data_IF_066690951455
#
_entry.id   IF_066690951455
#
_cell.length_a   1.000
_cell.length_b   1.000
_cell.length_c   1.000
_cell.angle_alpha   90.00
_cell.angle_beta   90.00
_cell.angle_gamma   90.00
#
_symmetry.space_group_name_H-M   'P 1'
#
loop_
_entity.id
_entity.type
_entity.pdbx_description
1 polymer ?
#
# COMPACT_ATOMS: atom_id res chain seq x y z
N UNK A 1 72.36 -5.72 -32.76
CA UNK A 1 71.84 -7.06 -33.51
C UNK A 1 71.76 -7.97 -32.11
N UNK A 2 70.63 -8.10 -31.64
CA UNK A 2 70.50 -9.12 -30.57
C UNK A 2 70.52 -10.17 -31.16
N UNK A 3 71.63 -11.58 -30.84
CA UNK A 3 71.25 -12.87 -30.93
C UNK A 3 71.26 -13.48 -29.57
N UNK A 4 70.65 -14.68 -29.83
CA UNK A 4 70.18 -15.39 -28.58
C UNK A 4 70.20 -16.79 -29.01
N UNK A 5 71.35 -17.28 -28.37
CA UNK A 5 71.07 -18.95 -28.31
C UNK A 5 69.90 -19.52 -27.36
N UNK A 6 69.12 -20.28 -28.10
CA UNK A 6 67.94 -20.97 -27.49
C UNK A 6 67.86 -22.58 -27.21
N UNK A 7 67.53 -22.76 -26.42
CA UNK A 7 67.57 -23.84 -25.90
C UNK A 7 66.04 -24.43 -26.07
N UNK A 8 65.62 -25.46 -26.91
CA UNK A 8 64.03 -25.32 -26.84
C UNK A 8 63.01 -25.84 -25.70
N UNK A 9 63.99 -26.80 -25.15
CA UNK A 9 63.42 -27.10 -23.92
C UNK A 9 63.05 -25.76 -22.60
N UNK A 10 63.66 -24.99 -22.61
CA UNK A 10 63.78 -23.73 -21.84
C UNK A 10 62.33 -22.99 -21.79
N UNK A 11 62.15 -22.30 -22.99
CA UNK A 11 60.95 -21.90 -23.22
C UNK A 11 59.66 -21.84 -23.76
N UNK A 12 59.10 -23.42 -23.13
CA UNK A 12 58.01 -23.60 -24.22
C UNK A 12 56.21 -23.22 -23.76
N UNK A 13 56.18 -22.65 -25.02
CA UNK A 13 54.39 -21.79 -24.20
C UNK A 13 53.52 -22.94 -25.24
N UNK A 14 52.82 -23.37 -23.91
CA UNK A 14 52.12 -24.38 -24.42
C UNK A 14 50.77 -23.77 -24.68
N UNK A 15 49.84 -24.61 -26.18
CA UNK A 15 48.60 -24.09 -26.33
C UNK A 15 47.77 -24.06 -25.31
N UNK A 16 46.41 -23.34 -25.01
CA UNK A 16 45.52 -23.82 -24.02
C UNK A 16 44.62 -25.21 -23.99
N UNK A 17 44.52 -25.53 -22.67
CA UNK A 17 43.43 -26.43 -22.88
C UNK A 17 42.52 -26.82 -23.64
N UNK A 18 41.97 -27.67 -24.33
CA UNK A 18 39.94 -27.04 -25.26
C UNK A 18 39.25 -28.57 -24.81
N UNK A 19 38.14 -28.14 -25.16
CA UNK A 19 37.06 -29.72 -24.61
C UNK A 19 36.73 -29.65 -23.61
N UNK A 20 36.57 -28.61 -22.60
CA UNK A 20 36.50 -28.03 -21.61
C UNK A 20 34.89 -28.84 -20.91
N UNK A 21 34.30 -30.18 -20.33
CA UNK A 21 33.35 -30.10 -20.04
C UNK A 21 32.98 -30.71 -18.73
N UNK A 22 31.72 -30.09 -18.03
CA UNK A 22 31.34 -30.64 -16.78
C UNK A 22 30.26 -31.33 -16.66
N UNK A 23 30.32 -32.46 -15.80
CA UNK A 23 29.46 -33.35 -15.30
C UNK A 23 29.03 -33.55 -14.28
N UNK A 24 27.89 -33.76 -13.91
CA UNK A 24 27.47 -33.83 -12.21
C UNK A 24 27.83 -35.07 -11.86
N UNK A 25 28.29 -35.89 -10.81
CA UNK A 25 28.87 -36.91 -10.47
C UNK A 25 28.09 -36.81 -8.61
N UNK A 26 27.18 -37.28 -8.58
CA UNK A 26 26.13 -37.51 -7.25
C UNK A 26 26.20 -36.83 -6.05
N UNK A 27 27.06 -36.02 -5.61
CA UNK A 27 27.13 -34.70 -4.91
C UNK A 27 28.51 -33.70 -5.52
N UNK A 28 28.89 -33.97 -6.48
CA UNK A 28 29.99 -32.85 -6.96
C UNK A 28 30.08 -32.76 -8.48
N UNK A 29 30.99 -32.07 -9.21
CA UNK A 29 31.29 -31.39 -10.50
C UNK A 29 32.43 -32.25 -11.01
N UNK A 30 32.38 -32.97 -12.01
CA UNK A 30 33.46 -32.94 -12.74
C UNK A 30 33.97 -32.44 -14.10
N UNK A 31 35.41 -31.68 -13.21
CA UNK A 31 35.59 -31.17 -14.67
C UNK A 31 36.57 -31.74 -15.46
N UNK A 32 36.26 -31.91 -16.63
CA UNK A 32 37.14 -32.92 -17.76
C UNK A 32 37.77 -31.83 -18.96
N UNK A 33 38.85 -31.93 -19.36
CA UNK A 33 39.61 -31.29 -20.73
C UNK A 33 40.56 -32.55 -20.82
N UNK A 34 40.59 -31.88 -22.31
CA UNK A 34 41.94 -32.26 -23.24
C UNK A 34 43.03 -31.89 -23.48
N UNK A 35 44.31 -32.28 -23.17
CA UNK A 35 45.43 -31.93 -23.19
C UNK A 35 45.89 -31.13 -24.37
N UNK A 36 47.07 -29.86 -24.14
CA UNK A 36 46.88 -28.98 -25.29
C UNK A 36 47.76 -29.42 -26.49
N UNK A 37 47.21 -29.25 -28.04
CA UNK A 37 47.73 -30.14 -28.95
C UNK A 37 49.18 -29.56 -29.46
N UNK A 38 49.72 -31.03 -29.47
CA UNK A 38 51.21 -30.73 -29.80
C UNK A 38 52.04 -31.66 -28.50
N UNK A 39 51.17 -31.43 -27.44
CA UNK A 39 52.14 -31.85 -26.30
C UNK A 39 52.28 -33.33 -25.93
N UNK A 40 52.22 -34.12 -27.10
CA UNK A 40 52.45 -35.78 -27.10
C UNK A 40 53.80 -36.39 -26.62
N UNK A 41 54.65 -35.42 -26.41
CA UNK A 41 55.79 -35.54 -26.22
C UNK A 41 55.91 -35.20 -24.43
N UNK A 42 55.39 -34.25 -24.04
CA UNK A 42 55.36 -33.86 -22.25
C UNK A 42 54.15 -34.32 -22.18
N UNK A 43 53.36 -35.83 -22.27
CA UNK A 43 51.73 -36.05 -21.76
C UNK A 43 52.30 -36.56 -19.71
N UNK A 44 53.29 -36.37 -19.65
CA UNK A 44 53.63 -36.80 -17.77
C UNK A 44 54.54 -35.77 -17.26
N UNK A 45 54.39 -34.70 -18.12
CA UNK A 45 54.91 -33.82 -17.15
C UNK A 45 54.44 -32.30 -17.52
N UNK A 46 53.48 -32.39 -17.43
CA UNK A 46 52.23 -31.74 -17.62
C UNK A 46 51.87 -30.92 -15.85
N UNK A 47 51.55 -29.89 -15.92
CA UNK A 47 51.00 -29.67 -14.47
C UNK A 47 49.40 -28.14 -15.02
N UNK A 48 48.55 -28.65 -14.60
CA UNK A 48 47.20 -28.01 -15.35
C UNK A 48 46.66 -26.87 -13.75
N UNK A 49 46.73 -25.81 -14.07
CA UNK A 49 45.68 -24.45 -13.05
C UNK A 49 44.65 -24.37 -13.03
N UNK A 50 43.59 -25.32 -12.65
CA UNK A 50 42.27 -24.68 -12.48
C UNK A 50 41.84 -23.64 -11.70
N UNK A 51 40.92 -22.86 -12.57
CA UNK A 51 40.23 -21.77 -11.85
C UNK A 51 39.08 -21.76 -11.89
N UNK A 52 38.21 -21.54 -10.80
CA UNK A 52 36.26 -21.57 -10.65
C UNK A 52 36.14 -20.32 -10.17
N UNK A 53 34.87 -20.08 -10.77
CA UNK A 53 34.35 -18.94 -9.36
C UNK A 53 32.62 -18.94 -10.11
N UNK A 54 31.54 -18.41 -9.20
CA UNK A 54 30.26 -17.76 -9.26
C UNK A 54 30.50 -16.38 -10.91
N UNK A 55 29.34 -17.03 -11.81
CA UNK A 55 29.49 -15.91 -12.72
C UNK A 55 29.64 -14.32 -12.67
N UNK A 56 28.92 -13.76 -11.63
CA UNK A 56 28.77 -12.71 -10.95
C UNK A 56 29.78 -12.24 -9.85
N UNK A 57 31.12 -12.96 -9.73
CA UNK A 57 32.32 -12.51 -8.91
C UNK A 57 33.75 -12.47 -9.88
N UNK A 58 34.48 -11.94 -9.53
CA UNK A 58 35.92 -11.28 -9.91
C UNK A 58 36.57 -12.66 -10.14
N UNK A 59 37.26 -12.80 -10.97
CA UNK A 59 38.51 -13.78 -10.74
C UNK A 59 39.78 -13.63 -9.87
N UNK A 60 40.11 -12.40 -8.98
CA UNK A 60 40.65 -12.26 -8.22
C UNK A 60 40.65 -13.20 -6.75
N UNK A 61 39.08 -13.23 -6.57
CA UNK A 61 38.64 -14.47 -5.73
C UNK A 61 38.09 -15.57 -6.10
N UNK A 62 38.37 -16.03 -7.26
CA UNK A 62 38.04 -17.37 -7.85
C UNK A 62 38.91 -18.21 -6.80
N UNK A 63 38.40 -19.50 -6.95
CA UNK A 63 39.05 -20.53 -6.43
C UNK A 63 40.36 -21.25 -7.36
N UNK A 64 41.31 -21.35 -7.10
CA UNK A 64 42.36 -22.31 -7.73
C UNK A 64 42.57 -23.41 -7.25
N UNK A 65 43.02 -24.51 -8.39
CA UNK A 65 43.43 -26.26 -8.25
C UNK A 65 44.77 -26.37 -8.60
N UNK A 66 45.59 -27.08 -8.20
CA UNK A 66 47.06 -27.37 -8.87
C UNK A 66 46.85 -28.27 -9.16
N UNK A 67 46.79 -28.93 -10.56
CA UNK A 67 47.02 -30.74 -10.39
C UNK A 67 48.36 -31.07 -12.00
N UNK A 68 48.90 -32.06 -11.42
CA UNK A 68 49.50 -32.27 -12.27
C UNK A 68 49.37 -34.21 -12.69
N UNK A 69 49.88 -34.60 -14.26
CA UNK A 69 49.69 -34.97 -15.21
C UNK A 69 48.13 -35.59 -14.87
N UNK A 70 47.23 -35.13 -14.70
CA UNK A 70 45.88 -35.85 -14.76
C UNK A 70 44.49 -34.66 -15.64
N UNK A 71 43.66 -34.67 -16.58
CA UNK A 71 42.80 -34.18 -17.18
C UNK A 71 41.51 -34.13 -17.00
N UNK A 72 41.35 -33.64 -15.46
CA UNK A 72 40.03 -34.08 -15.28
C UNK A 72 40.42 -33.69 -13.85
N UNK A 73 39.26 -32.31 -13.04
CA UNK A 73 38.95 -31.95 -11.27
C UNK A 73 38.01 -32.20 -10.94
N UNK A 74 37.75 -32.88 -9.66
CA UNK A 74 36.49 -32.40 -8.91
C UNK A 74 35.97 -31.33 -8.26
N UNK A 75 35.34 -30.17 -8.34
CA UNK A 75 34.81 -29.20 -7.97
C UNK A 75 33.49 -30.10 -6.76
N UNK A 76 34.22 -29.16 -5.76
CA UNK A 76 33.23 -29.68 -4.53
C UNK A 76 33.39 -27.87 -3.55
N UNK A 77 32.53 -28.04 -3.00
CA UNK A 77 32.30 -26.76 -2.03
C UNK A 77 31.43 -25.67 -2.62
N UNK A 78 30.61 -26.30 -4.18
CA UNK A 78 29.98 -25.58 -4.68
C UNK A 78 28.42 -24.69 -4.01
N UNK A 79 28.04 -23.28 -4.13
CA UNK A 79 27.01 -23.72 -3.39
C UNK A 79 25.46 -23.17 -4.70
N UNK A 80 24.56 -24.08 -4.43
CA UNK A 80 23.96 -24.98 -4.86
C UNK A 80 23.27 -23.32 -5.93
N UNK A 81 22.09 -23.63 -6.75
CA UNK A 81 21.17 -22.74 -7.68
C UNK A 81 21.83 -21.67 -8.35
N UNK A 82 23.65 -22.02 -8.12
CA UNK A 82 24.20 -21.14 -8.47
C UNK A 82 24.71 -21.37 -9.93
N UNK A 83 24.96 -20.13 -10.96
CA UNK A 83 25.90 -20.32 -12.30
C UNK A 83 26.77 -20.38 -11.89
N UNK A 84 28.28 -21.07 -11.91
CA UNK A 84 29.68 -21.39 -12.33
C UNK A 84 30.13 -21.10 -13.21
N UNK A 85 31.76 -20.45 -13.57
CA UNK A 85 32.21 -20.61 -14.89
C UNK A 85 33.68 -20.94 -14.11
N UNK A 86 34.45 -21.87 -15.41
CA UNK A 86 35.34 -22.26 -15.13
C UNK A 86 36.50 -22.34 -16.07
N UNK A 87 37.81 -22.10 -16.27
CA UNK A 87 39.07 -22.50 -16.86
C UNK A 87 40.30 -22.61 -16.38
N UNK A 88 40.91 -23.38 -17.63
CA UNK A 88 42.35 -24.32 -17.18
C UNK A 88 43.50 -23.75 -18.10
N UNK A 89 44.48 -23.41 -17.73
CA UNK A 89 46.16 -23.38 -18.02
C UNK A 89 47.12 -24.18 -17.87
N UNK A 90 47.79 -24.43 -18.33
CA UNK A 90 48.49 -25.72 -18.56
C UNK A 90 50.45 -25.03 -18.64
N UNK A 91 51.20 -25.97 -18.18
CA UNK A 91 52.84 -25.35 -17.98
C UNK A 91 53.12 -26.74 -18.11
N UNK A 92 54.59 -26.65 -18.49
CA UNK A 92 55.39 -27.71 -17.94
C UNK A 92 55.55 -27.98 -16.39
N UNK A 93 55.78 -29.24 -15.87
CA UNK A 93 56.32 -29.65 -15.03
C UNK A 93 57.71 -29.05 -14.30
N UNK A 94 57.45 -28.38 -13.19
CA UNK A 94 59.15 -28.41 -12.78
C UNK A 94 59.66 -29.32 -12.55
N UNK A 95 60.66 -29.35 -12.82
CA UNK A 95 61.56 -30.07 -12.51
C UNK A 95 61.64 -31.89 -13.16
N UNK A 96 60.94 -32.00 -14.73
CA UNK A 96 61.30 -33.00 -15.41
C UNK A 96 62.31 -32.63 -16.95
N UNK A 97 62.87 -31.27 -16.64
CA UNK A 97 63.74 -31.06 -17.87
C UNK A 97 63.50 -30.35 -18.83
N UNK A 98 61.82 -29.92 -18.70
CA UNK A 98 61.09 -28.86 -19.66
C UNK A 98 60.84 -27.65 -18.46
N UNK A 99 61.09 -26.31 -19.08
CA UNK A 99 60.53 -25.36 -18.36
C UNK A 99 59.71 -24.23 -19.16
N UNK A 100 58.91 -23.75 -18.74
CA UNK A 100 57.77 -22.87 -19.77
C UNK A 100 57.01 -22.03 -18.95
N UNK A 101 56.15 -20.61 -19.51
CA UNK A 101 55.18 -20.15 -18.61
C UNK A 101 53.87 -21.09 -19.10
N UNK A 102 53.16 -20.41 -18.18
CA UNK A 102 51.78 -20.68 -18.61
C UNK A 102 51.50 -21.11 -19.99
N UNK A 103 50.22 -21.28 -20.57
CA UNK A 103 49.36 -20.88 -21.25
C UNK A 103 48.59 -19.92 -21.13
N UNK A 104 48.15 -19.24 -22.59
CA UNK A 104 46.63 -18.90 -21.97
C UNK A 104 45.77 -19.47 -21.85
N UNK A 105 44.78 -18.60 -21.07
CA UNK A 105 43.30 -19.35 -20.75
C UNK A 105 42.54 -20.11 -21.72
N UNK A 106 42.17 -21.42 -21.24
CA UNK A 106 40.85 -22.40 -22.25
C UNK A 106 39.74 -21.32 -22.35
N UNK A 107 39.56 -21.24 -23.33
CA UNK A 107 37.64 -21.03 -23.19
C UNK A 107 36.76 -21.48 -22.23
N UNK A 108 36.22 -20.47 -21.48
CA UNK A 108 35.35 -20.73 -20.42
C UNK A 108 34.34 -21.95 -20.62
N UNK A 109 33.95 -22.09 -19.46
CA UNK A 109 32.50 -23.58 -19.68
C UNK A 109 31.84 -23.12 -18.19
N UNK A 110 31.00 -22.92 -18.42
CA UNK A 110 29.62 -23.05 -17.59
C UNK A 110 28.68 -23.91 -17.36
N UNK A 111 28.16 -23.80 -15.91
CA UNK A 111 27.08 -24.84 -15.17
C UNK A 111 26.13 -24.12 -14.58
N UNK A 112 25.46 -25.01 -14.26
CA UNK A 112 24.35 -24.51 -13.45
C UNK A 112 24.57 -25.75 -12.06
N UNK A 113 24.76 -25.14 -10.61
CA UNK A 113 24.36 -26.29 -9.31
C UNK A 113 22.60 -26.19 -9.33
N UNK A 114 22.05 -27.36 -9.03
CA UNK A 114 20.78 -28.07 -9.09
C UNK A 114 19.78 -26.90 -8.18
N UNK A 115 19.34 -26.73 -8.19
CA UNK A 115 18.53 -25.59 -7.42
C UNK A 115 18.06 -26.22 -5.72
N UNK A 116 18.68 -25.43 -4.86
CA UNK A 116 18.86 -25.53 -3.35
C UNK A 116 17.46 -24.56 -3.02
N UNK A 117 17.21 -25.05 -1.67
CA UNK A 117 15.41 -24.84 -1.13
C UNK A 117 16.26 -22.89 -0.72
N UNK A 118 14.64 -22.76 0.20
CA UNK A 118 14.24 -21.12 0.82
C UNK A 118 15.27 -20.72 1.72
N UNK A 119 16.48 -21.87 1.61
CA UNK A 119 17.72 -21.49 2.97
C UNK A 119 18.33 -20.43 2.18
N UNK A 120 19.09 -19.78 3.60
CA UNK A 120 20.33 -18.48 3.22
C UNK A 120 20.94 -19.26 2.96
N UNK A 121 22.11 -18.85 1.83
CA UNK A 121 23.33 -19.68 1.56
C UNK A 121 24.46 -18.75 1.98
N UNK A 122 25.50 -19.66 1.64
CA UNK A 122 26.91 -18.80 1.63
C UNK A 122 27.16 -18.14 3.29
N UNK A 123 26.76 -18.85 4.01
CA UNK A 123 26.95 -18.27 5.74
C UNK A 123 28.41 -18.32 6.11
N UNK A 124 28.62 -16.82 6.16
CA UNK A 124 30.62 -16.65 6.16
C UNK A 124 30.55 -15.78 7.48
N UNK A 125 31.34 -16.34 8.44
CA UNK A 125 32.13 -15.17 9.79
C UNK A 125 33.11 -15.17 9.83
N UNK A 126 33.78 -13.87 9.69
CA UNK A 126 34.87 -13.38 10.28
C UNK A 126 35.14 -12.35 11.05
N UNK A 127 36.18 -13.05 12.28
CA UNK A 127 36.24 -12.15 13.81
C UNK A 127 37.50 -11.09 12.61
N UNK A 128 37.65 -9.66 13.52
CA UNK A 128 38.40 -8.68 13.23
C UNK A 128 39.68 -8.97 14.10
N UNK A 129 39.89 -9.47 14.86
CA UNK A 129 40.88 -10.16 15.99
C UNK A 129 40.73 -9.11 16.97
N UNK A 130 39.62 -8.23 16.85
CA UNK A 130 39.54 -7.28 18.13
C UNK A 130 38.35 -7.22 18.83
N UNK A 131 37.24 -7.14 18.51
CA UNK A 131 35.95 -7.69 19.38
C UNK A 131 34.95 -7.40 18.39
N UNK A 132 35.09 -7.45 16.71
CA UNK A 132 34.02 -8.12 16.25
C UNK A 132 33.88 -8.88 15.22
N UNK A 133 33.06 -9.58 15.29
CA UNK A 133 32.45 -11.10 14.74
C UNK A 133 31.59 -10.52 13.41
N UNK A 134 32.22 -10.60 12.36
CA UNK A 134 30.76 -9.81 10.96
C UNK A 134 30.50 -11.23 10.05
N UNK A 135 29.45 -11.65 10.33
CA UNK A 135 29.04 -12.46 9.76
C UNK A 135 28.23 -11.86 8.27
N UNK A 136 28.09 -12.98 7.34
CA UNK A 136 27.58 -12.19 6.22
C UNK A 136 26.59 -13.77 5.30
N UNK A 137 25.59 -14.02 4.93
CA UNK A 137 25.00 -14.51 3.89
C UNK A 137 24.45 -14.22 2.81
N UNK A 138 23.81 -14.97 1.74
CA UNK A 138 22.89 -14.52 0.52
C UNK A 138 21.48 -15.34 0.25
N UNK A 139 21.00 -14.62 0.05
CA UNK A 139 19.63 -14.82 -0.12
C UNK A 139 19.06 -14.54 -1.55
N UNK A 140 18.02 -14.89 -2.60
CA UNK A 140 17.56 -14.49 -3.57
C UNK A 140 16.89 -13.49 -3.24
N UNK A 141 16.44 -12.56 -4.19
CA UNK A 141 16.31 -11.24 -4.20
C UNK A 141 14.64 -11.27 -3.87
N UNK A 142 13.83 -12.73 -4.86
CA UNK A 142 12.07 -13.04 -5.28
C UNK A 142 11.78 -13.50 -3.54
N UNK A 143 13.06 -14.02 -2.73
CA UNK A 143 12.67 -13.96 -1.53
C UNK A 143 13.04 -13.33 0.11
N UNK A 144 13.60 -12.31 -0.10
CA UNK A 144 14.34 -11.42 0.54
C UNK A 144 12.76 -10.18 0.29
N UNK A 145 11.82 -10.26 -0.24
CA UNK A 145 10.80 -9.65 -0.47
C UNK A 145 9.68 -9.91 0.29
N UNK A 146 9.50 -11.16 0.73
CA UNK A 146 8.64 -11.77 1.29
C UNK A 146 8.81 -12.64 2.71
N UNK A 147 10.35 -12.60 2.86
CA UNK A 147 10.92 -13.23 4.47
C UNK A 147 11.81 -12.62 4.47
N UNK A 148 11.69 -12.48 6.31
CA UNK A 148 12.86 -11.82 6.56
C UNK A 148 13.47 -12.73 7.53
N UNK A 149 15.09 -12.44 6.91
CA UNK A 149 16.18 -13.52 8.09
C UNK A 149 16.26 -12.74 8.84
N UNK A 150 17.02 -13.72 10.03
CA UNK A 150 17.45 -13.13 11.50
C UNK A 150 18.91 -13.86 11.60
N UNK A 151 19.69 -13.38 11.61
CA UNK A 151 20.91 -14.04 12.32
C UNK A 151 20.96 -14.40 13.76
N UNK A 152 20.87 -15.49 14.38
CA UNK A 152 20.93 -15.80 15.83
C UNK A 152 22.42 -16.62 16.23
N UNK A 153 22.89 -15.99 17.53
CA UNK A 153 23.94 -16.78 17.83
C UNK A 153 23.86 -17.15 19.08
N UNK A 154 24.89 -17.99 19.37
CA UNK A 154 25.77 -18.60 20.95
C UNK A 154 26.71 -18.30 21.01
N UNK A 155 27.19 -17.21 22.15
CA UNK A 155 28.83 -16.77 22.25
C UNK A 155 29.46 -18.49 23.20
N UNK A 156 28.37 -19.54 23.91
CA UNK A 156 28.80 -20.62 24.52
C UNK A 156 28.31 -21.60 24.09
N UNK A 157 28.35 -22.65 23.81
CA UNK A 157 27.51 -23.96 23.77
C UNK A 157 26.58 -23.59 25.10
N UNK A 158 26.71 -23.49 26.04
CA UNK A 158 25.64 -23.43 27.02
C UNK A 158 24.88 -21.84 27.52
N UNK A 159 25.21 -21.04 26.15
CA UNK A 159 24.47 -19.54 26.55
C UNK A 159 23.16 -19.34 25.79
N UNK A 160 21.95 -18.90 26.15
CA UNK A 160 21.05 -18.28 25.76
C UNK A 160 21.25 -17.85 23.92
N UNK A 161 20.15 -18.35 23.44
CA UNK A 161 20.41 -17.66 22.05
C UNK A 161 20.10 -16.32 21.92
N UNK A 162 21.07 -15.28 21.47
CA UNK A 162 20.69 -14.13 21.20
C UNK A 162 20.74 -13.56 19.27
N UNK A 163 20.06 -12.46 19.47
CA UNK A 163 19.62 -12.18 17.58
C UNK A 163 20.67 -10.75 17.64
N UNK A 164 21.23 -11.05 16.21
CA UNK A 164 21.99 -10.18 15.93
C UNK A 164 21.21 -8.87 15.11
N UNK A 165 21.67 -7.86 15.82
CA UNK A 165 21.02 -6.52 15.20
C UNK A 165 21.65 -5.40 14.83
N UNK A 166 21.61 -4.07 14.23
CA UNK A 166 21.12 -4.02 13.09
C UNK A 166 21.62 -5.25 11.68
N UNK A 167 20.38 -5.48 11.30
CA UNK A 167 21.02 -6.56 9.98
C UNK A 167 21.07 -5.28 8.89
N UNK A 168 22.08 -5.51 7.97
CA UNK A 168 22.36 -4.47 6.49
C UNK A 168 22.26 -5.23 5.93
N UNK A 169 21.86 -4.95 4.42
CA UNK A 169 21.56 -5.47 2.74
C UNK A 169 21.98 -4.80 2.23
N UNK A 170 22.91 -5.56 0.97
CA UNK A 170 23.44 -5.22 0.20
C UNK A 170 23.14 -5.73 -1.04
N UNK A 171 22.07 -5.00 -1.94
CA UNK A 171 21.83 -5.48 -3.35
C UNK A 171 22.87 -4.99 -4.39
N UNK A 172 23.36 -6.21 -5.50
CA UNK A 172 24.13 -5.83 -6.34
C UNK A 172 23.55 -6.43 -7.62
N UNK A 173 23.60 -5.07 -8.75
CA UNK A 173 23.67 -4.93 -9.66
C UNK A 173 23.45 -5.81 -10.57
N UNK A 174 22.62 -6.77 -11.57
CA UNK A 174 22.72 -7.65 -12.37
C UNK A 174 23.04 -9.14 -11.44
N UNK A 175 22.93 -9.45 -10.17
CA UNK A 175 23.04 -9.94 -9.16
C UNK A 175 21.64 -11.18 -8.82
N UNK A 176 21.35 -11.78 -8.85
CA UNK A 176 19.76 -12.35 -8.40
C UNK A 176 19.73 -12.51 -6.86
N UNK A 177 20.85 -12.55 -6.07
CA UNK A 177 20.76 -12.51 -4.77
C UNK A 177 21.62 -11.06 -4.09
N UNK A 178 20.80 -11.04 -3.10
CA UNK A 178 21.28 -10.18 -1.94
C UNK A 178 22.03 -10.55 -1.07
N UNK A 179 23.23 -9.34 -0.26
CA UNK A 179 23.94 -9.96 0.37
C UNK A 179 23.39 -9.53 1.64
N UNK A 180 23.63 -10.19 3.05
CA UNK A 180 23.16 -9.71 3.89
C UNK A 180 23.61 -10.21 5.29
N UNK A 181 24.16 -9.10 6.05
CA UNK A 181 25.14 -9.05 7.17
C UNK A 181 24.84 -8.47 7.88
N UNK A 182 25.37 -8.72 9.73
CA UNK A 182 25.28 -8.31 10.69
C UNK A 182 26.53 -8.83 11.91
N UNK A 183 26.65 -7.27 12.78
CA UNK A 183 28.13 -7.57 13.68
C UNK A 183 28.03 -8.22 14.82
N UNK A 184 28.29 -8.89 15.24
CA UNK A 184 28.41 -9.45 16.40
C UNK A 184 29.54 -9.40 17.70
N UNK A 185 29.03 -8.48 18.60
CA UNK A 185 30.32 -7.60 19.30
C UNK A 185 30.42 -8.59 20.02
N UNK A 186 31.80 -9.02 20.17
CA UNK A 186 33.14 -10.06 20.99
C UNK A 186 33.81 -9.14 22.44
N UNK A 187 33.25 -9.89 23.24
CA UNK A 187 34.09 -9.33 24.72
C UNK A 187 35.23 -9.91 25.15
N UNK A 188 34.80 -11.17 25.27
CA UNK A 188 36.07 -12.67 25.74
C UNK A 188 36.54 -13.12 24.58
N UNK A 189 37.74 -12.97 24.38
CA UNK A 189 38.61 -13.40 23.03
C UNK A 189 39.77 -14.68 23.78
N UNK A 190 39.10 -16.07 23.92
CA UNK A 190 39.83 -16.91 24.27
C UNK A 190 39.89 -17.98 22.94
N UNK A 191 41.30 -18.56 23.33
CA UNK A 191 41.83 -19.46 21.88
C UNK A 191 40.67 -21.04 21.84
N UNK A 192 39.68 -20.89 22.68
CA UNK A 192 39.11 -22.31 22.76
C UNK A 192 37.34 -21.43 22.89
N UNK A 193 37.46 -20.20 22.68
CA UNK A 193 36.03 -19.14 22.33
C UNK A 193 35.77 -19.79 20.80
N UNK A 194 34.01 -20.55 20.87
CA UNK A 194 33.40 -21.06 19.77
C UNK A 194 31.95 -20.67 19.90
N UNK A 195 31.76 -19.92 18.62
CA UNK A 195 30.32 -18.96 18.30
C UNK A 195 29.38 -19.82 17.93
N UNK A 196 28.50 -20.26 18.21
CA UNK A 196 27.39 -21.07 16.76
C UNK A 196 27.01 -20.00 16.47
N UNK A 197 26.61 -19.81 15.40
CA UNK A 197 25.71 -19.40 14.44
C UNK A 197 24.77 -19.56 13.31
N UNK A 198 23.52 -19.44 13.60
CA UNK A 198 22.27 -19.55 12.58
C UNK A 198 22.04 -18.31 12.07
N UNK A 199 21.19 -19.22 10.81
CA UNK A 199 20.50 -17.54 9.95
C UNK A 199 19.30 -18.61 9.84
N UNK A 200 17.72 -18.08 10.14
CA UNK A 200 16.74 -18.62 10.16
C UNK A 200 15.66 -17.36 9.81
N UNK A 201 14.82 -17.64 9.25
CA UNK A 201 13.48 -16.96 8.86
C UNK A 201 13.17 -15.77 10.49
N UNK A 202 12.79 -15.01 10.13
CA UNK A 202 12.22 -14.27 11.54
C UNK A 202 11.04 -14.12 11.44
N UNK A 203 9.92 -14.45 12.58
CA UNK A 203 8.81 -14.16 12.87
C UNK A 203 8.57 -13.11 13.24
N UNK A 204 7.81 -12.03 12.08
CA UNK A 204 7.57 -10.56 12.37
C UNK A 204 5.97 -11.08 13.29
N UNK A 205 5.75 -11.07 14.47
CA UNK A 205 4.55 -10.91 15.57
C UNK A 205 3.90 -9.28 15.32
N UNK A 206 3.07 -8.93 15.47
CA UNK A 206 2.37 -7.75 15.54
C UNK A 206 0.79 -8.13 16.61
N UNK A 207 1.55 -7.57 17.56
CA UNK A 207 0.41 -7.87 18.34
C UNK A 207 -0.80 -7.17 18.16
N UNK A 208 -1.82 -7.06 17.91
CA UNK A 208 -3.26 -6.53 17.72
C UNK A 208 -4.48 -6.39 18.97
N UNK A 209 -4.34 -5.37 19.80
CA UNK A 209 -4.97 -4.99 20.75
C UNK A 209 -6.70 -5.31 20.38
N UNK A 210 -7.20 -5.80 20.43
CA UNK A 210 -8.99 -6.35 19.65
C UNK A 210 -9.39 -5.00 20.38
N UNK A 211 -9.57 -4.44 21.35
CA UNK A 211 -10.00 -3.42 22.35
C UNK A 211 -9.82 -1.66 21.48
N UNK A 212 -8.69 -2.27 20.67
CA UNK A 212 -7.98 -0.54 20.07
C UNK A 212 -8.78 -1.06 18.78
N UNK A 213 -9.14 -1.78 18.14
CA UNK A 213 -8.84 -1.61 16.64
C UNK A 213 -10.35 -2.62 15.85
N UNK A 214 -11.47 -1.75 16.99
CA UNK A 214 -12.74 -2.42 16.50
C UNK A 214 -13.30 -1.77 14.72
N UNK A 215 -13.97 -2.31 14.33
CA UNK A 215 -14.63 -2.26 13.24
C UNK A 215 -16.03 -2.58 13.21
N UNK A 216 -16.83 -1.33 13.65
CA UNK A 216 -18.66 -1.54 13.42
C UNK A 216 -19.05 -1.60 12.41
N UNK A 217 -19.75 -2.97 12.21
CA UNK A 217 -21.14 -2.85 11.26
C UNK A 217 -21.79 -1.47 11.10
N UNK A 218 -22.02 -1.00 9.65
CA UNK A 218 -22.55 0.12 9.21
C UNK A 218 -24.09 0.40 9.30
N UNK A 219 -25.04 1.28 10.25
CA UNK A 219 -26.15 1.29 10.13
C UNK A 219 -26.85 1.30 9.06
N UNK A 220 -28.10 0.08 9.50
CA UNK A 220 -29.18 -0.39 8.36
C UNK A 220 -30.48 0.48 8.62
N UNK A 221 -31.07 0.04 7.59
CA UNK A 221 -32.56 0.68 7.84
C UNK A 221 -32.87 1.92 7.81
N UNK A 222 -32.05 3.26 7.56
CA UNK A 222 -31.69 4.49 7.90
C UNK A 222 -33.15 4.94 6.99
N UNK A 223 -33.63 5.62 7.91
CA UNK A 223 -35.54 6.54 7.62
C UNK A 223 -35.11 8.06 8.17
N UNK A 224 -35.96 8.83 6.89
CA UNK A 224 -36.01 10.22 7.91
C UNK A 224 -37.99 10.55 7.81
N UNK A 225 -38.19 10.35 9.08
CA UNK A 225 -39.72 10.55 9.21
C UNK A 225 -39.87 12.55 9.57
N UNK A 226 -41.28 12.55 9.44
CA UNK A 226 -41.88 14.23 9.82
C UNK A 226 -42.56 13.98 11.02
N UNK A 227 -42.29 14.60 12.24
CA UNK A 227 -42.28 14.91 13.58
C UNK A 227 -44.01 15.76 13.45
N UNK A 228 -44.90 15.73 14.04
CA UNK A 228 -46.28 17.02 14.37
C UNK A 228 -45.10 18.07 14.72
N UNK A 229 -44.11 18.30 15.11
CA UNK A 229 -43.92 19.94 15.49
C UNK A 229 -42.71 20.33 14.08
N UNK A 230 -42.82 19.91 13.08
CA UNK A 230 -42.56 20.11 12.13
C UNK A 230 -40.41 19.74 11.68
N UNK A 231 -40.44 18.73 12.57
CA UNK A 231 -39.08 18.28 13.14
C UNK A 231 -38.60 16.85 12.38
N UNK A 232 -38.02 16.66 11.73
CA UNK A 232 -37.22 15.55 11.39
C UNK A 232 -36.73 14.62 11.75
N UNK A 233 -36.95 13.40 11.85
CA UNK A 233 -36.29 12.19 12.80
C UNK A 233 -35.69 11.43 12.05
N UNK A 234 -34.44 11.25 12.23
CA UNK A 234 -33.32 10.08 11.73
C UNK A 234 -33.74 8.85 12.74
N UNK A 235 -34.43 7.76 11.97
CA UNK A 235 -34.08 6.46 12.81
C UNK A 235 -32.99 5.76 12.17
N UNK A 236 -32.34 4.61 12.78
CA UNK A 236 -31.30 4.07 11.97
C UNK A 236 -31.76 2.39 12.86
N UNK A 237 -31.63 1.13 12.10
CA UNK A 237 -31.09 -0.03 13.10
C UNK A 237 -30.03 0.56 13.49
N UNK A 238 -29.49 0.18 14.68
CA UNK A 238 -28.12 -0.28 15.43
C UNK A 238 -27.72 -1.20 15.18
N UNK A 239 -26.42 -2.23 14.84
CA UNK A 239 -26.26 -3.14 14.95
C UNK A 239 -25.48 -2.71 16.44
N UNK A 240 -25.99 -4.00 17.59
CA UNK A 240 -25.70 -4.64 18.54
C UNK A 240 -24.33 -5.41 18.86
N UNK A 241 -23.38 -4.34 19.50
CA UNK A 241 -22.44 -5.08 20.04
C UNK A 241 -22.78 -6.58 21.08
N UNK A 242 -22.26 -7.37 21.54
CA UNK A 242 -22.12 -8.47 22.45
C UNK A 242 -22.07 -7.69 23.58
N UNK A 243 -21.22 -7.18 23.71
CA UNK A 243 -21.07 -6.35 25.02
C UNK A 243 -22.17 -4.79 24.92
N UNK A 244 -22.69 -4.76 25.60
CA UNK A 244 -24.14 -3.50 25.41
C UNK A 244 -23.45 -2.20 25.88
N UNK A 245 -22.05 -2.75 26.53
CA UNK A 245 -21.38 -1.38 27.50
C UNK A 245 -20.84 -0.19 26.41
N UNK A 246 -20.66 -1.04 25.20
CA UNK A 246 -19.66 -0.32 24.11
C UNK A 246 -20.21 0.19 23.01
N UNK A 247 -20.71 1.56 23.43
CA UNK A 247 -21.40 2.16 22.62
C UNK A 247 -20.75 3.21 21.40
N UNK A 248 -21.80 3.50 20.89
CA UNK A 248 -21.50 3.66 19.47
C UNK A 248 -21.56 4.93 19.13
N UNK A 249 -20.98 5.89 18.65
CA UNK A 249 -21.66 7.34 17.46
C UNK A 249 -21.36 7.45 16.25
N UNK A 250 -21.93 7.98 15.70
CA UNK A 250 -22.70 8.20 14.12
C UNK A 250 -21.97 9.04 13.46
N UNK A 251 -22.14 9.54 12.08
CA UNK A 251 -21.62 10.52 11.33
C UNK A 251 -22.41 10.11 10.35
N UNK A 252 -23.18 11.42 10.24
CA UNK A 252 -24.58 11.70 8.87
C UNK A 252 -23.98 12.53 7.89
N UNK A 253 -23.76 11.83 6.72
CA UNK A 253 -23.61 13.32 5.60
C UNK A 253 -24.68 13.34 4.74
N UNK A 254 -25.23 14.15 4.65
CA UNK A 254 -26.30 14.91 3.40
C UNK A 254 -25.96 16.21 2.80
N UNK A 255 -26.75 15.85 1.76
CA UNK A 255 -26.69 17.43 1.02
C UNK A 255 -28.29 17.34 -0.28
N UNK A 256 -28.15 18.07 -0.80
CA UNK A 256 -29.54 18.57 -1.23
C UNK A 256 -29.62 17.76 -3.14
N UNK A 257 -30.01 17.18 -3.12
CA UNK A 257 -30.64 16.57 -4.70
C UNK A 257 -30.49 17.34 -5.55
N UNK A 258 -29.63 17.40 -6.63
CA UNK A 258 -29.17 18.53 -7.43
C UNK A 258 -30.51 18.27 -8.24
N UNK A 259 -30.91 19.62 -8.65
CA UNK A 259 -31.82 19.90 -9.55
C UNK A 259 -30.74 20.23 -10.68
N UNK A 260 -30.52 19.41 -11.43
CA UNK A 260 -29.60 19.97 -13.01
C UNK A 260 -29.66 21.45 -13.25
N UNK A 261 -28.85 22.21 -13.16
CA UNK A 261 -28.88 23.43 -13.91
C UNK A 261 -28.56 23.37 -15.46
N UNK A 262 -29.42 23.89 -16.32
CA UNK A 262 -29.18 23.46 -18.13
C UNK A 262 -28.36 25.41 -18.02
N UNK A 263 -27.30 24.94 -17.90
CA UNK A 263 -26.26 25.98 -18.82
C UNK A 263 -26.92 26.72 -19.96
N UNK A 264 -26.67 27.65 -20.06
CA UNK A 264 -27.17 28.74 -21.36
C UNK A 264 -26.26 28.29 -22.60
N UNK A 265 -25.67 27.34 -23.00
CA UNK A 265 -24.95 26.27 -23.78
C UNK A 265 -25.67 25.32 -23.96
N UNK A 266 -26.63 24.71 -23.30
CA UNK A 266 -27.42 23.84 -23.21
C UNK A 266 -27.09 22.27 -23.00
N UNK A 267 -25.69 22.39 -22.27
CA UNK A 267 -25.23 22.05 -21.50
C UNK A 267 -25.45 21.56 -20.10
N UNK A 268 -25.62 20.20 -19.79
CA UNK A 268 -25.76 20.42 -17.97
C UNK A 268 -24.91 20.17 -17.25
N UNK A 269 -24.38 21.09 -16.04
CA UNK A 269 -23.39 21.59 -15.17
C UNK A 269 -24.40 20.80 -13.66
N UNK A 270 -23.36 20.21 -13.07
CA UNK A 270 -24.08 19.27 -12.04
C UNK A 270 -23.83 20.31 -11.05
N UNK A 271 -24.19 21.16 -10.14
CA UNK A 271 -23.79 22.30 -9.32
C UNK A 271 -22.85 21.43 -8.09
N UNK A 272 -22.05 22.29 -7.52
CA UNK A 272 -21.29 21.55 -6.37
C UNK A 272 -21.66 21.24 -5.42
N UNK A 273 -21.52 19.48 -5.03
CA UNK A 273 -22.72 19.66 -3.85
C UNK A 273 -22.42 20.13 -2.34
N UNK A 274 -22.86 20.94 -2.25
CA UNK A 274 -22.60 20.94 -0.56
C UNK A 274 -22.83 20.16 -0.09
N UNK A 275 -22.14 19.01 1.02
CA UNK A 275 -22.58 18.46 1.35
C UNK A 275 -22.46 18.86 3.03
N UNK A 276 -23.17 18.48 3.83
CA UNK A 276 -23.64 18.60 5.05
C UNK A 276 -23.31 17.67 6.12
N UNK A 277 -22.49 17.94 7.25
CA UNK A 277 -21.93 16.57 8.13
C UNK A 277 -22.47 16.67 9.50
N UNK A 278 -22.91 15.52 9.93
CA UNK A 278 -23.34 15.86 11.60
C UNK A 278 -22.79 14.79 12.49
N UNK A 279 -22.08 14.89 13.36
CA UNK A 279 -22.01 14.02 14.53
C UNK A 279 -22.64 13.55 15.43
N UNK A 280 -23.36 12.65 15.88
CA UNK A 280 -24.70 12.12 16.91
C UNK A 280 -23.91 11.18 17.58
N UNK A 281 -23.71 11.62 18.70
CA UNK A 281 -22.69 11.45 19.86
C UNK A 281 -23.63 10.38 20.41
N UNK A 282 -24.91 10.24 20.54
CA UNK A 282 -26.21 9.05 21.33
C UNK A 282 -25.65 7.83 20.12
N UNK A 283 -25.98 6.93 21.16
CA UNK A 283 -26.11 5.62 21.06
C UNK A 283 -27.16 4.71 20.40
N UNK A 284 -28.09 5.26 20.82
CA UNK A 284 -28.98 4.58 20.97
C UNK A 284 -30.16 6.02 19.50
N UNK A 285 -30.91 5.21 18.11
CA UNK A 285 -31.76 5.75 17.85
C UNK A 285 -32.56 6.86 18.45
N UNK A 286 -33.68 7.72 18.28
CA UNK A 286 -33.10 8.80 16.64
C UNK A 286 -32.43 9.86 17.47
N UNK A 287 -32.04 10.32 16.15
CA UNK A 287 -31.77 12.05 16.13
C UNK A 287 -33.12 12.79 15.67
N UNK A 288 -32.94 14.17 15.71
CA UNK A 288 -33.51 14.98 15.81
C UNK A 288 -32.93 16.39 14.64
N UNK A 289 -33.15 16.26 13.03
CA UNK A 289 -33.01 17.38 12.51
C UNK A 289 -33.52 18.53 13.39
N UNK A 290 -33.10 19.88 13.94
CA UNK A 290 -33.77 21.09 14.03
C UNK A 290 -33.94 21.71 12.25
N UNK A 291 -34.96 22.40 12.59
CA UNK A 291 -35.19 23.81 11.38
C UNK A 291 -34.11 24.30 10.72
N UNK A 292 -32.71 24.76 11.50
CA UNK A 292 -32.14 25.59 11.25
C UNK A 292 -31.04 24.98 9.88
N UNK A 293 -30.99 23.13 10.31
CA UNK A 293 -30.15 22.19 9.43
C UNK A 293 -30.98 21.94 8.54
N UNK A 294 -32.47 22.16 8.12
CA UNK A 294 -32.95 21.50 6.35
C UNK A 294 -33.80 22.72 5.59
N UNK A 295 -33.27 23.22 4.87
CA UNK A 295 -34.27 24.09 3.48
C UNK A 295 -35.85 22.92 3.59
N UNK A 296 -36.88 24.08 3.94
CA UNK A 296 -38.26 23.83 3.62
C UNK A 296 -38.43 23.35 1.85
N UNK A 297 -39.20 22.66 1.88
CA UNK A 297 -39.64 21.75 0.03
C UNK A 297 -38.30 21.24 -0.72
N UNK A 298 -37.20 20.68 -0.11
CA UNK A 298 -35.95 20.36 -0.84
C UNK A 298 -35.86 18.92 -0.01
N UNK A 299 -35.57 17.70 -1.55
CA UNK A 299 -34.96 16.35 -1.36
C UNK A 299 -33.51 16.40 -1.21
N UNK A 300 -33.04 15.48 -0.16
CA UNK A 300 -32.07 15.70 0.22
C UNK A 300 -31.74 13.52 -0.15
N UNK A 301 -30.41 13.79 0.00
CA UNK A 301 -29.79 12.70 0.41
C UNK A 301 -29.03 12.42 1.09
N UNK A 302 -28.74 10.95 2.00
CA UNK A 302 -27.81 11.06 2.76
C UNK A 302 -27.03 9.73 3.15
N UNK A 303 -25.72 9.55 3.96
CA UNK A 303 -25.50 8.77 3.89
C UNK A 303 -24.91 8.76 5.54
N UNK A 304 -24.95 7.71 6.35
CA UNK A 304 -24.64 7.82 7.70
C UNK A 304 -23.42 6.39 7.96
N UNK A 305 -22.38 6.18 8.91
CA UNK A 305 -21.69 5.58 9.42
C UNK A 305 -21.50 5.64 10.73
N UNK A 306 -21.03 4.79 11.57
CA UNK A 306 -20.62 4.30 12.92
C UNK A 306 -19.35 3.86 13.26
N UNK A 307 -19.12 4.25 14.38
CA UNK A 307 -17.84 4.15 15.08
C UNK A 307 -18.03 3.60 16.71
N UNK A 308 -16.79 3.34 16.99
CA UNK A 308 -17.04 3.10 18.71
C UNK A 308 -16.81 4.96 19.43
N UNK A 309 -17.32 4.88 20.62
CA UNK A 309 -17.46 5.97 21.34
C UNK A 309 -17.37 5.80 22.76
N UNK A 310 -16.22 5.07 23.23
CA UNK A 310 -15.43 5.09 24.48
C UNK A 310 -14.49 5.18 25.23
N UNK A 311 -13.64 5.37 26.16
CA UNK A 311 -12.55 6.10 26.65
C UNK A 311 -11.33 4.68 26.56
N UNK A 312 -12.03 3.20 26.72
CA UNK A 312 -10.99 2.19 26.61
C UNK A 312 -11.04 1.31 25.63
N UNK A 313 -11.84 1.50 24.85
CA UNK A 313 -12.28 1.21 23.40
C UNK A 313 -11.93 1.99 22.11
N UNK A 314 -11.05 1.49 21.19
CA UNK A 314 -10.81 2.15 20.08
C UNK A 314 -11.09 1.56 18.93
N UNK A 315 -11.64 2.55 17.94
CA UNK A 315 -11.94 1.82 16.80
C UNK A 315 -11.82 2.80 15.45
N UNK A 316 -12.50 2.17 14.07
CA UNK A 316 -12.53 2.83 12.89
C UNK A 316 -13.65 3.13 12.00
N UNK A 317 -13.94 4.33 11.97
CA UNK A 317 -15.44 4.09 11.51
C UNK A 317 -15.56 2.69 10.41
N UNK A 318 -17.03 2.82 10.05
CA UNK A 318 -17.58 1.67 9.69
C UNK A 318 -17.41 1.90 8.17
N UNK A 319 -17.84 1.38 6.90
CA UNK A 319 -18.14 1.66 5.71
C UNK A 319 -19.29 2.64 6.05
N UNK A 320 -19.84 3.38 4.69
CA UNK A 320 -21.14 4.16 4.67
C UNK A 320 -22.35 2.98 4.60
N UNK A 321 -23.30 3.54 4.81
CA UNK A 321 -24.73 2.57 5.09
C UNK A 321 -25.01 2.70 3.12
N UNK A 322 -26.68 2.31 2.97
CA UNK A 322 -26.89 3.01 2.19
C UNK A 322 -27.25 4.23 1.66
N UNK A 323 -27.33 4.78 0.91
CA UNK A 323 -27.78 6.14 0.41
C UNK A 323 -29.46 6.33 0.66
N UNK A 324 -29.40 7.02 1.82
CA UNK A 324 -31.33 7.03 1.89
C UNK A 324 -31.45 8.62 1.33
N UNK A 325 -33.21 8.92 1.41
CA UNK A 325 -33.83 10.25 0.08
C UNK A 325 -34.93 10.12 1.33
N UNK A 326 -35.04 11.70 1.75
CA UNK A 326 -35.96 11.89 2.06
C UNK A 326 -36.77 13.42 1.10
N UNK A 327 -37.55 14.12 1.50
CA UNK A 327 -38.20 15.07 1.36
C UNK A 327 -38.50 16.11 2.32
N UNK A 328 -38.67 17.88 2.26
CA UNK A 328 -39.01 18.30 3.36
C UNK A 328 -40.51 18.79 2.77
N UNK A 329 -41.23 18.68 3.66
CA UNK A 329 -42.45 20.06 3.56
C UNK A 329 -42.57 21.22 3.54
N UNK A 330 -43.74 22.10 2.78
CA UNK A 330 -43.67 23.24 2.67
C UNK A 330 -44.30 24.37 3.50
N UNK A 331 -42.87 24.54 5.02
CA UNK A 331 -43.42 25.43 5.40
C UNK A 331 -43.11 26.93 4.59
N UNK A 332 -44.67 27.62 5.05
CA UNK A 332 -45.28 28.34 4.82
C UNK A 332 -44.57 29.25 5.61
N UNK A 333 -43.60 30.48 5.28
CA UNK A 333 -43.39 31.67 6.29
C UNK A 333 -43.70 32.12 6.87
N UNK A 334 -43.56 31.70 8.73
CA UNK A 334 -44.40 32.41 9.25
C UNK A 334 -44.71 34.22 9.38
N UNK A 335 -44.01 34.94 8.60
CA UNK A 335 -44.13 36.34 8.18
C UNK A 335 -45.20 36.71 7.27
N UNK A 336 -45.44 35.25 6.07
CA UNK A 336 -46.49 35.58 5.01
C UNK A 336 -47.99 35.34 5.58
N UNK A 337 -48.38 35.00 6.03
CA UNK A 337 -49.72 34.47 6.69
C UNK A 337 -50.13 36.05 6.98
N UNK A 338 -49.31 36.79 8.51
CA UNK A 338 -49.63 38.00 9.23
C UNK A 338 -49.41 39.07 7.69
N UNK A 339 -48.92 39.04 6.46
CA UNK A 339 -48.89 39.91 5.76
C UNK A 339 -49.97 39.80 4.84
N UNK A 340 -50.81 38.97 4.44
CA UNK A 340 -51.43 38.55 3.84
C UNK A 340 -53.26 38.80 4.05
N UNK A 341 -53.26 38.65 5.69
CA UNK A 341 -54.92 38.81 6.49
C UNK A 341 -54.57 40.22 6.27
N UNK A 342 -54.30 41.20 6.94
CA UNK A 342 -54.23 42.81 6.93
C UNK A 342 -54.58 43.41 5.19
N UNK A 343 -53.56 42.31 4.46
CA UNK A 343 -54.04 43.28 2.63
C UNK A 343 -55.53 42.63 2.61
N UNK A 344 -55.88 41.60 3.10
CA UNK A 344 -57.48 41.29 2.46
C UNK A 344 -58.30 42.24 3.52
N UNK A 345 -57.84 42.33 4.50
CA UNK A 345 -59.10 43.31 5.58
C UNK A 345 -58.72 44.47 4.76
N UNK A 346 -57.59 45.34 4.24
CA UNK A 346 -57.33 46.37 3.81
C UNK A 346 -58.51 46.53 2.07
N UNK A 347 -58.26 45.70 1.60
CA UNK A 347 -58.70 45.58 0.28
C UNK A 347 -60.51 45.27 0.50
N UNK A 348 -61.09 44.70 1.71
CA UNK A 348 -62.46 44.59 2.08
C UNK A 348 -63.09 45.66 2.16
N UNK A 349 -62.03 46.77 2.77
CA UNK A 349 -62.52 47.57 3.79
C UNK A 349 -63.17 48.39 2.26
N UNK A 350 -61.63 48.62 1.44
CA UNK A 350 -61.79 49.84 0.21
C UNK A 350 -63.19 49.26 -0.68
N UNK A 351 -63.18 47.88 -1.01
CA UNK A 351 -64.18 47.26 -1.85
C UNK A 351 -65.53 48.33 -1.03
N UNK A 352 -66.04 47.94 0.72
CA UNK A 352 -66.88 48.32 1.39
C UNK A 352 -67.47 49.64 1.43
N UNK A 353 -65.65 50.54 1.43
CA UNK A 353 -66.28 51.61 1.39
C UNK A 353 -66.87 52.80 -0.03
N UNK A 354 -66.05 51.82 -1.22
CA UNK A 354 -66.40 52.03 -2.19
C UNK A 354 -67.80 51.87 -3.09
N UNK A 355 -68.38 50.65 -2.41
CA UNK A 355 -70.00 50.10 -2.79
C UNK A 355 -70.82 51.15 -1.86
N UNK A 356 -70.41 51.59 -0.77
CA UNK A 356 -71.34 52.33 0.36
C UNK A 356 -71.43 54.09 -0.63
N UNK A 357 -70.64 54.61 -0.58
CA UNK A 357 -70.24 55.87 -1.62
C UNK A 357 -71.04 55.45 -3.27
N UNK A 358 -71.13 54.58 -3.66
CA UNK A 358 -71.81 54.10 -4.64
C UNK A 358 -73.25 54.07 -4.57
N UNK A 359 -73.54 53.15 -3.61
CA UNK A 359 -75.28 53.12 -2.58
C UNK A 359 -75.74 54.64 -2.60
N UNK A 360 -74.97 55.42 -1.52
CA UNK A 360 -74.91 56.71 -1.55
C UNK A 360 -75.79 57.90 -2.59
N UNK A 361 -74.84 57.32 -3.70
CA UNK A 361 -74.50 57.99 -5.27
C UNK A 361 -76.02 57.56 -5.75
N UNK A 362 -76.38 56.48 -5.75
CA UNK A 362 -77.70 55.89 -6.23
C UNK A 362 -78.92 56.55 -5.28
N UNK A 363 -78.94 56.45 -3.75
CA UNK A 363 -80.01 56.81 -2.78
C UNK A 363 -80.13 58.33 -3.83
N UNK A 364 -79.15 59.54 -3.11
CA UNK A 364 -79.21 60.57 -4.00
C UNK A 364 -79.83 61.03 -5.30
N UNK A 365 -79.59 59.56 -6.26
CA UNK A 365 -80.39 60.70 -7.28
C UNK A 365 -81.56 59.55 -7.43
N UNK A 366 -82.35 58.69 -6.39
CA UNK A 366 -83.17 58.24 -6.58
C UNK A 366 -84.01 59.42 -5.52
N UNK A 367 -83.50 59.84 -4.56
CA UNK A 367 -84.30 61.03 -3.96
C UNK A 367 -84.58 61.75 -4.66
N UNK A 368 -83.38 62.50 -5.86
CA UNK A 368 -83.80 63.66 -6.49
C UNK A 368 -84.97 63.26 -7.68
N UNK A 369 -85.59 62.20 -7.74
CA UNK A 369 -86.63 61.53 -8.48
C UNK A 369 -87.95 61.48 -7.71
N UNK A 370 -88.03 61.83 -6.90
CA UNK A 370 -89.04 61.41 -5.71
C UNK A 370 -89.74 63.18 -6.26
N UNK A 371 -90.95 62.73 -6.89
CA UNK A 371 -92.01 63.78 -7.13
C UNK A 371 -92.81 64.73 -5.74
N UNK A 372 -91.86 65.77 -5.70
CA UNK A 372 -92.04 66.19 -4.36
C UNK A 372 -93.65 67.20 -4.36
N UNK A 373 -94.52 67.03 -3.73
CA UNK A 373 -95.51 67.96 -3.63
C UNK A 373 -95.66 69.45 -4.03
N UNK A 374 -94.78 70.05 -3.23
CA UNK A 374 -94.40 70.71 -3.22
C UNK A 374 -93.72 72.21 -4.23
N UNK A 375 -93.37 71.33 -5.51
CA UNK A 375 -93.08 72.06 -6.76
C UNK A 375 -94.36 71.74 -7.75
N UNK A 376 -95.37 71.10 -7.66
CA UNK A 376 -96.41 70.80 -8.02
C UNK A 376 -97.49 72.48 -8.84
N UNK A 377 -97.71 72.58 -10.17
CA UNK A 377 -97.98 74.20 -10.61
C UNK A 377 -99.07 74.04 -10.05
N UNK A 378 -100.39 73.45 -9.45
CA UNK A 378 -101.38 73.43 -9.23
C UNK A 378 -101.62 73.93 -6.83
N UNK A 379 -100.87 73.95 -6.86
CA UNK A 379 -100.99 74.51 -5.07
C UNK A 379 -100.62 76.35 -5.66
N UNK A 380 -100.34 76.75 -6.76
CA UNK A 380 -100.08 78.45 -6.45
C UNK A 380 -101.40 79.25 -7.22
N UNK A 381 -102.09 78.35 -7.11
CA UNK A 381 -103.58 79.27 -7.17
C UNK A 381 -104.82 79.42 -6.40
N UNK A 382 -103.74 79.06 -5.14
CA UNK A 382 -104.97 79.03 -4.07
C UNK A 382 -104.88 80.61 -2.75
N UNK A 383 -103.39 80.60 -2.72
CA UNK A 383 -103.23 82.01 -2.03
C UNK A 383 -103.26 83.52 -3.19
N UNK A 384 -104.51 83.62 -3.08
CA UNK A 384 -104.32 85.25 -3.31
C UNK A 384 -105.35 85.72 -2.15
#
# INVERSE_FOLDING_TARGET
>A
IASHVLYLHLPVQLLPPQNLSVRESSADFLLTWTAPDGSQGLSNALEYEVTYKRDWESWEKAASRLLSNTTHCHLSHLIPGSRYVARVRARPEQGRGFSGQYSEWSTDVSWETPEGGIQPRNLRCLFNGANLLMCSWEVKKVIATSVIFGLFFRATPASAEEECSPVSEKALSHVPYVVQSCGIPVSNVSSQSQYQVSVRIKTEEKLIEGSKNIKVQPPANVSVELIENQEYELRWKKHGLQYGFIKQQYQVQFWKHNQYEKVNDGSWVSPCLTVQTINITNDEPPFIFTDQMLSPSTKYWGKMRAMVNNQDYQGYWSEWSEEFTWKTENALSPLVLPLILPALIITLLVVAYCSYKYFLRQKKLWEEKIPNPSKSLLIQSYLK
#
